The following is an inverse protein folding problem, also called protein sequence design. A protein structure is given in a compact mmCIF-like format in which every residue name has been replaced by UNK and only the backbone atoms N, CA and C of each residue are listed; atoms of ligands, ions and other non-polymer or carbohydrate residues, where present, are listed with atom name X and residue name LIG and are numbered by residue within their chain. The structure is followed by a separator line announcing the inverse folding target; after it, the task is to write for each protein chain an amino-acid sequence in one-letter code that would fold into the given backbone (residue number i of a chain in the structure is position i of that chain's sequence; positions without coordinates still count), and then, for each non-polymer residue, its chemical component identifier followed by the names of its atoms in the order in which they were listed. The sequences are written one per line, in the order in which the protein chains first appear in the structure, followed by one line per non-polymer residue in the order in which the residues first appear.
data_IF_955519693980
#
_entry.id   IF_955519693980
#
_cell.length_a   1.000
_cell.length_b   1.000
_cell.length_c   1.000
_cell.angle_alpha   90.00
_cell.angle_beta   90.00
_cell.angle_gamma   90.00
#
_symmetry.space_group_name_H-M   'P 1'
#
loop_
_entity.id
_entity.type
_entity.pdbx_description
1 polymer ?
#
# COMPACT_ATOMS: atom_id res chain seq x y z
N UNK A 1 -4.21 -1.42 -18.73
CA UNK A 1 -2.61 -1.79 -17.97
C UNK A 1 -2.51 -0.47 -16.66
N UNK A 2 -3.53 -0.02 -16.57
CA UNK A 2 -3.13 1.28 -15.51
C UNK A 2 -3.14 0.98 -13.89
N UNK A 3 -3.76 -0.27 -13.97
CA UNK A 3 -3.84 -1.07 -12.31
C UNK A 3 -2.69 -1.27 -11.85
N UNK A 4 -1.98 -1.66 -12.53
CA UNK A 4 -0.39 -2.38 -11.42
C UNK A 4 0.49 -1.15 -10.78
N UNK A 5 0.42 0.08 -11.57
CA UNK A 5 1.29 1.00 -11.06
C UNK A 5 0.35 1.42 -10.07
N UNK A 6 -0.46 1.14 -10.08
CA UNK A 6 -1.41 2.09 -8.87
C UNK A 6 -1.41 1.82 -6.96
N UNK A 7 -0.86 -0.11 -6.95
CA UNK A 7 -0.50 -0.24 -5.66
C UNK A 7 0.56 0.00 -5.25
N UNK A 8 1.45 1.35 -5.89
CA UNK A 8 2.04 1.42 -5.13
C UNK A 8 1.92 2.39 -3.71
N UNK A 9 0.42 2.96 -3.87
CA UNK A 9 -0.32 3.89 -2.67
C UNK A 9 -0.21 2.94 -1.41
N UNK A 10 -0.97 1.52 -1.48
CA UNK A 10 -0.97 0.80 -1.12
C UNK A 10 0.42 0.09 -0.02
N UNK A 11 1.56 0.19 -0.90
CA UNK A 11 2.19 -0.24 -0.74
C UNK A 11 3.61 0.36 0.81
N UNK A 12 3.14 1.66 0.83
CA UNK A 12 3.37 2.62 2.08
C UNK A 12 2.50 2.68 3.02
N UNK A 13 1.38 3.05 2.54
CA UNK A 13 0.07 3.35 3.47
C UNK A 13 0.33 2.14 4.53
N UNK A 14 0.12 0.68 4.12
CA UNK A 14 -0.11 -0.33 5.34
C UNK A 14 1.26 -0.41 5.68
N UNK A 15 2.74 -0.42 5.60
CA UNK A 15 3.50 -0.24 6.06
C UNK A 15 3.51 0.82 7.38
N UNK A 16 3.04 2.28 6.76
CA UNK A 16 3.19 3.00 7.58
C UNK A 16 2.17 2.48 8.95
N UNK A 17 0.93 2.33 8.66
CA UNK A 17 -0.12 1.91 9.60
C UNK A 17 0.29 0.52 10.66
N UNK A 18 1.02 -0.68 10.05
CA UNK A 18 2.02 -1.29 10.73
C UNK A 18 2.84 -0.76 11.98
N UNK A 19 3.45 0.33 11.39
CA UNK A 19 4.43 0.85 11.96
C UNK A 19 3.78 1.82 13.36
N UNK A 20 2.91 2.64 13.12
CA UNK A 20 1.71 3.26 14.07
C UNK A 20 1.21 2.07 15.05
N UNK A 21 0.83 1.01 14.81
CA UNK A 21 0.15 0.19 15.44
C UNK A 21 1.06 -0.19 16.46
N UNK A 22 2.30 -0.56 15.86
CA UNK A 22 3.48 -1.07 16.90
C UNK A 22 3.89 -0.04 17.60
N UNK A 23 4.00 1.29 17.58
CA UNK A 23 4.29 2.64 18.29
C UNK A 23 3.35 3.11 19.49
N UNK A 24 1.77 2.64 19.18
CA UNK A 24 0.91 2.64 19.96
C UNK A 24 0.61 1.64 20.97
N UNK A 25 1.09 0.13 20.81
CA UNK A 25 1.46 -0.54 21.91
C UNK A 25 2.78 -0.80 22.26
N UNK A 26 3.66 0.34 21.89
CA UNK A 26 5.46 0.83 22.82
C UNK A 26 6.12 -0.80 22.64
N UNK A 27 6.04 -0.99 21.32
CA UNK A 27 6.93 -2.26 20.56
C UNK A 27 7.94 -1.81 20.69
N UNK A 28 9.34 -2.76 21.11
CA UNK A 28 10.55 -2.07 20.52
C UNK A 28 10.41 -2.14 19.19
N UNK A 29 11.26 -0.98 18.59
CA UNK A 29 11.26 -0.10 16.94
C UNK A 29 12.08 -1.36 16.75
N UNK A 30 11.05 -2.06 15.27
CA UNK A 30 12.34 -3.36 14.65
C UNK A 30 13.22 -2.14 14.01
N UNK A 31 14.62 -2.94 13.46
CA UNK A 31 15.65 -2.11 12.70
C UNK A 31 15.17 -1.86 11.37
N UNK A 32 15.76 -1.49 10.93
CA UNK A 32 15.21 -0.76 9.52
C UNK A 32 15.32 -1.82 8.33
N UNK A 33 16.54 -2.68 8.99
CA UNK A 33 16.92 -4.39 7.73
C UNK A 33 15.28 -5.04 8.14
N UNK A 34 15.09 -5.34 9.65
CA UNK A 34 14.32 -6.00 9.68
C UNK A 34 12.93 -5.77 9.23
N UNK A 35 12.42 -4.67 9.44
CA UNK A 35 11.34 -3.72 8.59
C UNK A 35 11.08 -3.50 7.85
N UNK A 36 12.18 -3.31 6.71
CA UNK A 36 12.30 -3.64 5.08
C UNK A 36 12.12 -4.80 4.77
N UNK A 37 12.61 -5.92 5.04
CA UNK A 37 12.42 -7.51 4.68
C UNK A 37 10.57 -7.57 5.15
N UNK A 38 10.50 -7.21 6.02
CA UNK A 38 8.64 -7.28 6.57
C UNK A 38 8.03 -6.61 5.68
N UNK A 39 8.31 -5.32 4.93
CA UNK A 39 7.91 -4.69 3.99
C UNK A 39 7.83 -4.99 2.38
N UNK A 40 9.03 -5.56 2.00
CA UNK A 40 9.74 -6.47 0.77
C UNK A 40 7.92 -7.68 1.02
N UNK A 41 8.24 -8.36 2.22
CA UNK A 41 7.39 -9.81 2.16
C UNK A 41 5.84 -9.30 1.78
N UNK A 42 5.91 -8.14 2.47
CA UNK A 42 4.27 -7.78 2.26
C UNK A 42 4.04 -6.89 1.07
N UNK A 43 4.74 -6.18 0.48
CA UNK A 43 4.63 -5.79 -1.14
C UNK A 43 4.39 -7.36 -2.02
N UNK A 44 5.39 -7.89 -2.33
CA UNK A 44 5.08 -9.36 -2.71
C UNK A 44 3.80 -10.12 -2.66
N UNK A 45 3.23 -10.34 -1.41
CA UNK A 45 2.07 -11.07 -0.92
C UNK A 45 0.83 -9.84 -1.64
N UNK A 46 0.79 -8.75 -1.48
CA UNK A 46 0.26 -7.84 -1.93
C UNK A 46 -0.45 -7.85 -3.20
N UNK A 47 1.08 -8.07 -3.93
CA UNK A 47 1.12 -8.10 -5.43
C UNK A 47 -0.09 -9.47 -5.81
N UNK A 48 0.64 -11.12 -4.89
CA UNK A 48 -0.35 -12.02 -5.25
C UNK A 48 -1.71 -11.91 -5.20
N UNK A 49 -2.06 -11.27 -4.05
CA UNK A 49 -3.20 -11.18 -3.96
C UNK A 49 -4.15 -9.93 -4.69
N UNK A 50 -3.49 -9.01 -5.32
CA UNK A 50 -4.34 -8.34 -5.96
C UNK A 50 -4.90 -9.04 -7.26
N UNK A 51 -4.35 -10.10 -7.45
CA UNK A 51 -5.32 -11.16 -8.38
C UNK A 51 -6.76 -11.91 -7.75
N UNK A 52 -7.00 -11.22 -6.44
CA UNK A 52 -8.11 -12.59 -5.73
C UNK A 52 -8.58 -11.30 -4.80
N UNK A 53 -10.16 -10.94 -5.74
CA UNK A 53 -11.08 -9.92 -4.69
C UNK A 53 -10.96 -10.33 -3.58
N UNK A 54 -10.87 -9.68 -2.19
CA UNK A 54 -11.36 -9.91 -1.27
C UNK A 54 -10.07 -10.50 0.18
N UNK A 55 -8.90 -11.20 -0.53
CA UNK A 55 -8.26 -11.71 0.56
C UNK A 55 -7.19 -10.55 1.06
N UNK A 56 -6.94 -9.41 1.02
CA UNK A 56 -5.67 -8.54 1.17
C UNK A 56 -5.67 -8.87 2.41
N UNK A 57 -6.54 -8.63 3.54
CA UNK A 57 -6.55 -8.94 5.04
C UNK A 57 -5.58 -10.12 5.87
N UNK A 58 -6.43 -10.85 4.85
CA UNK A 58 -6.15 -12.57 5.57
C UNK A 58 -4.86 -13.11 5.25
N UNK A 59 -4.72 -12.44 4.35
CA UNK A 59 -3.05 -13.17 4.11
C UNK A 59 -1.79 -12.13 4.48
N UNK A 60 -2.48 -11.14 4.90
CA UNK A 60 -1.42 -10.29 5.75
C UNK A 60 -1.00 -10.64 7.34
N UNK A 61 -2.25 -10.75 8.33
CA UNK A 61 -2.44 -11.40 9.23
C UNK A 61 -1.13 -12.33 9.63
N UNK A 62 -0.68 -13.43 9.23
CA UNK A 62 0.19 -14.43 9.40
C UNK A 62 1.67 -13.44 9.47
N UNK A 63 1.83 -13.02 8.15
CA UNK A 63 2.91 -11.97 8.05
C UNK A 63 3.68 -10.94 9.23
N UNK A 64 2.64 -10.43 9.58
CA UNK A 64 2.41 -9.33 10.67
C UNK A 64 2.89 -10.21 12.04
N UNK A 65 2.28 -11.42 12.40
CA UNK A 65 2.16 -11.84 13.45
C UNK A 65 3.85 -12.74 13.26
N UNK A 66 4.61 -13.59 12.17
CA UNK A 66 5.56 -13.76 11.95
C UNK A 66 6.57 -12.89 11.99
N UNK A 67 6.60 -11.69 11.19
CA UNK A 67 7.29 -11.16 10.91
C UNK A 67 7.72 -9.71 12.05
N UNK A 68 6.85 -9.19 12.78
CA UNK A 68 6.64 -8.31 13.69
C UNK A 68 6.28 -8.62 15.04
N UNK A 69 5.77 -9.82 15.27
CA UNK A 69 5.34 -10.49 16.37
C UNK A 69 3.99 -10.00 17.26
N UNK A 70 3.06 -9.50 16.25
CA UNK A 70 1.92 -9.05 16.60
C UNK A 70 1.33 -9.74 17.50
N UNK A 71 0.47 -9.45 17.99
CA UNK A 71 -0.81 -10.35 18.89
C UNK A 71 -2.13 -10.33 18.49
N UNK A 72 -2.84 -11.01 18.71
CA UNK A 72 -4.03 -11.36 18.10
C UNK A 72 -5.35 -10.11 18.21
N UNK A 73 -4.83 -8.82 19.21
CA UNK A 73 -5.24 -7.80 19.72
C UNK A 73 -4.97 -6.85 18.80
N UNK A 74 -3.53 -6.92 18.24
CA UNK A 74 -2.64 -5.86 17.05
C UNK A 74 -2.86 -6.31 15.49
N UNK A 75 -3.49 -7.81 15.81
CA UNK A 75 -3.57 -8.24 14.17
C UNK A 75 -5.36 -7.46 14.14
N UNK A 76 -6.23 -7.35 15.26
CA UNK A 76 -8.03 -7.19 14.69
C UNK A 76 -7.77 -5.94 14.60
N UNK A 77 -6.68 -4.75 15.46
CA UNK A 77 -6.65 -3.78 15.27
C UNK A 77 -6.38 -3.41 13.90
N UNK A 78 -5.21 -3.68 13.54
CA UNK A 78 -4.49 -3.39 11.88
C UNK A 78 -5.65 -3.60 10.80
N UNK A 79 -6.33 -4.81 11.33
CA UNK A 79 -7.22 -5.64 10.20
C UNK A 79 -8.34 -4.43 10.59
N UNK A 80 -9.05 -3.65 11.23
CA UNK A 80 -10.12 -2.46 11.24
C UNK A 80 -9.37 -1.15 10.63
N UNK A 81 -8.16 -1.26 11.17
CA UNK A 81 -7.50 0.44 10.23
C UNK A 81 -7.98 -0.37 9.12
N UNK A 82 -7.17 -1.20 8.54
CA UNK A 82 -6.84 -1.67 7.06
C UNK A 82 -8.54 -1.22 6.52
N UNK A 83 -9.45 -2.00 7.38
CA UNK A 83 -10.90 -1.64 6.62
C UNK A 83 -11.55 -0.23 6.19
N UNK A 84 -11.24 0.01 7.36
CA UNK A 84 -11.54 1.88 7.57
C UNK A 84 -10.55 2.88 6.37
N UNK A 85 -9.41 2.48 6.18
CA UNK A 85 -8.81 3.05 5.09
C UNK A 85 -8.77 2.66 3.91
N UNK A 86 -9.30 1.36 3.50
CA UNK A 86 -9.25 0.67 1.73
C UNK A 86 -10.05 1.60 1.11
N UNK A 87 -10.95 2.45 1.25
CA UNK A 87 -11.40 3.30 0.81
C UNK A 87 -10.99 4.92 0.26
N UNK A 88 -10.14 5.05 1.12
CA UNK A 88 -9.18 6.13 1.59
C UNK A 88 -8.38 5.74 0.63
N UNK A 89 -7.85 4.85 0.51
CA UNK A 89 -6.42 4.85 -0.53
C UNK A 89 -6.66 4.25 -1.55
N UNK A 90 -8.47 3.31 -1.88
CA UNK A 90 -9.09 3.19 -3.14
C UNK A 90 -9.00 4.50 -3.88
N UNK A 91 -9.59 5.60 -3.29
CA UNK A 91 -9.93 6.87 -3.60
C UNK A 91 -8.56 7.16 -3.73
N UNK A 92 -7.54 7.86 -2.86
CA UNK A 92 -6.65 8.42 -2.94
C UNK A 92 -5.73 7.93 -4.58
N UNK A 93 -5.41 6.63 -4.82
CA UNK A 93 -4.98 5.76 -6.07
C UNK A 93 -5.82 6.44 -7.11
N UNK A 94 -7.54 6.50 -6.87
CA UNK A 94 -8.05 6.63 -7.93
C UNK A 94 -7.76 8.44 -8.75
N UNK A 95 -7.90 9.31 -7.77
CA UNK A 95 -7.72 10.61 -7.74
C UNK A 95 -6.05 10.60 -8.22
N UNK A 96 -5.04 9.98 -8.07
CA UNK A 96 -4.05 9.83 -8.63
C UNK A 96 -3.68 9.45 -9.95
N UNK A 97 -4.46 8.57 -10.95
CA UNK A 97 -4.82 8.12 -12.13
C UNK A 97 -4.99 9.47 -12.43
N UNK A 98 -6.14 9.49 -12.02
CA UNK A 98 -6.46 10.76 -12.71
C UNK A 98 -5.73 12.51 -13.23
N UNK A 99 -4.97 12.36 -11.89
CA UNK A 99 -3.82 13.68 -11.62
C UNK A 99 -2.41 13.23 -13.02
N UNK A 100 -2.33 11.94 -13.00
CA UNK A 100 -1.38 11.14 -13.92
C UNK A 100 -1.83 11.56 -15.48
N UNK A 101 -3.38 10.94 -15.69
CA UNK A 101 -3.52 11.45 -17.04
C UNK A 101 -3.36 12.94 -17.35
N UNK A 102 -3.72 14.17 -16.75
CA UNK A 102 -3.63 15.34 -16.64
C UNK A 102 -2.23 15.48 -16.85
N UNK A 103 -1.20 15.03 -16.29
CA UNK A 103 -0.15 15.50 -16.61
C UNK A 103 0.76 14.78 -17.66
N UNK A 104 0.21 13.84 -17.78
CA UNK A 104 0.67 13.00 -19.34
C UNK A 104 0.16 13.96 -20.66
N UNK A 105 -1.34 14.30 -20.37
CA UNK A 105 -2.43 14.85 -21.55
C UNK A 105 -1.82 16.96 -21.67
N UNK A 106 -0.93 17.27 -20.50
CA UNK A 106 0.07 18.43 -20.75
C UNK A 106 1.02 18.04 -21.38
N UNK A 107 1.90 17.32 -20.95
CA UNK A 107 3.04 16.60 -21.59
C UNK A 107 3.09 16.62 -23.42
N UNK A 108 1.66 15.95 -23.43
CA UNK A 108 1.79 15.18 -24.69
C UNK A 108 1.48 16.64 -25.16
N UNK A 109 0.80 17.57 -25.12
CA UNK A 109 -0.04 18.61 -25.68
C UNK A 109 1.35 20.02 -25.91
N UNK A 110 2.05 19.60 -24.77
CA UNK A 110 3.52 20.63 -25.20
C UNK A 110 4.46 19.85 -26.08
N UNK A 111 4.87 18.45 -26.55
CA UNK A 111 5.65 17.63 -27.59
C UNK A 111 4.72 17.70 -29.04
N UNK A 112 3.43 17.44 -28.88
CA UNK A 112 2.73 17.98 -30.15
C UNK A 112 2.68 19.06 -30.94
N UNK A 113 3.26 19.67 -30.68
CA UNK A 113 3.01 21.33 -31.58
C UNK A 113 4.43 21.43 -32.58
N UNK A 114 5.34 20.62 -32.35
CA UNK A 114 6.53 20.83 -32.90
C UNK A 114 6.48 19.03 -33.80
N UNK A 115 5.74 18.64 -33.90
CA UNK A 115 5.59 17.97 -35.19
C UNK A 115 4.16 17.73 -36.27
N UNK A 116 3.38 18.52 -36.42
CA UNK A 116 2.69 18.97 -37.18
C UNK A 116 2.31 20.21 -37.72
N UNK A 117 3.66 20.42 -37.59
CA UNK A 117 4.30 21.61 -38.96
C UNK A 117 5.53 21.46 -39.82
#
# INVERSE_FOLDING_TARGET
MTASTHLIGDCFAIPLLAFAVMKHFGMVEPTLISYGVFALYFVMAKFSVAAIPGGGIIVMLPILEKHLGFTSEMGSLITALYILFDPFITCANVLGNGGFVLVLNRLKKKWLPSMVR
#
